data_IF_257030281997
#
_entry.id   IF_257030281997
#
_cell.length_a   1.000
_cell.length_b   1.000
_cell.length_c   1.000
_cell.angle_alpha   90.00
_cell.angle_beta   90.00
_cell.angle_gamma   90.00
#
_symmetry.space_group_name_H-M   'P 1'
#
loop_
_entity.id
_entity.type
_entity.pdbx_description
1 polymer ?
#
# COMPACT_ATOMS: atom_id res chain seq x y z
N UNK A 1 -13.12 9.34 -6.93
CA UNK A 1 -13.17 10.36 -6.67
C UNK A 1 -11.67 11.46 -7.44
N UNK A 2 -10.77 11.35 -8.55
CA UNK A 2 -10.34 11.97 -9.55
C UNK A 2 -11.43 12.32 -10.16
N UNK A 3 -12.74 11.98 -10.94
CA UNK A 3 -13.76 12.54 -11.47
C UNK A 3 -14.59 13.59 -10.89
N UNK A 4 -15.31 13.23 -9.40
CA UNK A 4 -16.03 14.28 -8.53
C UNK A 4 -14.75 15.55 -8.04
N UNK A 5 -13.61 15.41 -8.42
CA UNK A 5 -12.59 16.71 -7.89
C UNK A 5 -12.63 18.04 -8.73
N UNK A 6 -13.16 17.45 -10.37
CA UNK A 6 -13.33 17.75 -11.24
C UNK A 6 -11.66 18.46 -11.97
N UNK A 7 -10.89 17.48 -11.29
CA UNK A 7 -8.97 17.72 -11.87
C UNK A 7 -9.51 17.23 -13.44
N UNK A 8 -8.48 17.60 -14.28
CA UNK A 8 -7.97 17.56 -15.33
C UNK A 8 -6.58 17.46 -15.54
N UNK A 9 -5.65 16.39 -15.98
CA UNK A 9 -4.24 16.52 -16.01
C UNK A 9 -3.65 16.39 -14.63
N UNK A 10 -4.46 15.46 -13.64
CA UNK A 10 -3.95 15.26 -12.65
C UNK A 10 -2.55 14.62 -12.29
N UNK A 11 -1.71 14.53 -11.08
CA UNK A 11 -0.69 13.84 -10.64
C UNK A 11 -1.27 13.08 -9.83
N UNK A 12 -1.24 11.92 -9.68
CA UNK A 12 -1.59 10.63 -8.74
C UNK A 12 -0.32 10.16 -7.99
N UNK A 13 0.33 10.43 -6.21
CA UNK A 13 1.19 9.29 -6.04
C UNK A 13 0.37 8.52 -5.40
N UNK A 14 1.21 7.18 -5.46
CA UNK A 14 0.63 6.13 -4.60
C UNK A 14 1.80 5.70 -3.36
N UNK A 15 1.52 5.84 -2.19
CA UNK A 15 2.72 5.43 -1.20
C UNK A 15 2.63 4.01 -0.61
N UNK A 16 3.59 3.26 -0.78
CA UNK A 16 3.27 1.86 -0.28
C UNK A 16 1.92 0.86 -0.85
N UNK A 17 0.99 0.64 -0.06
CA UNK A 17 -0.55 -0.16 -1.01
C UNK A 17 -0.46 0.76 -1.59
N UNK A 18 -1.32 2.19 -1.62
CA UNK A 18 -2.07 2.68 -2.16
C UNK A 18 -1.07 2.76 -3.51
N UNK A 19 -0.33 2.33 -4.10
CA UNK A 19 0.93 2.29 -5.32
C UNK A 19 -0.38 1.19 -6.36
N UNK A 20 -0.99 0.19 -5.66
CA UNK A 20 -1.80 -0.77 -5.63
C UNK A 20 -3.11 0.19 -6.46
N UNK A 21 -3.78 1.26 -5.48
CA UNK A 21 -5.22 2.26 -6.14
C UNK A 21 -4.54 2.73 -7.51
N UNK A 22 -3.00 3.07 -7.41
CA UNK A 22 -2.85 4.05 -8.46
C UNK A 22 -2.88 3.13 -9.79
N UNK A 23 -2.25 1.51 -10.02
CA UNK A 23 -2.11 0.58 -11.01
C UNK A 23 -3.41 0.25 -11.34
N UNK A 24 -4.33 0.10 -10.22
CA UNK A 24 -5.92 -0.32 -10.85
C UNK A 24 -6.40 0.72 -11.35
N UNK A 25 -6.40 2.23 -10.87
CA UNK A 25 -6.85 3.04 -11.39
C UNK A 25 -6.60 3.64 -13.00
N UNK A 26 -4.99 3.22 -13.02
CA UNK A 26 -4.81 3.45 -14.30
C UNK A 26 -5.23 2.28 -15.63
N UNK A 27 -4.84 1.21 -14.73
CA UNK A 27 -5.89 -0.46 -15.67
C UNK A 27 -7.58 0.16 -16.31
N UNK A 28 -8.56 0.09 -14.98
CA UNK A 28 -9.43 0.42 -14.61
C UNK A 28 -10.32 1.34 -15.76
N UNK A 29 -9.54 3.11 -15.64
CA UNK A 29 -9.65 3.70 -16.25
C UNK A 29 -9.64 4.23 -17.28
N UNK A 30 -8.52 4.28 -17.79
CA UNK A 30 -7.33 4.35 -18.74
C UNK A 30 -6.86 5.67 -18.48
N UNK A 31 -6.36 5.60 -17.44
CA UNK A 31 -5.62 6.84 -16.88
C UNK A 31 -6.26 8.17 -16.68
N UNK A 32 -8.05 8.24 -16.93
CA UNK A 32 -8.81 9.03 -17.54
C UNK A 32 -8.53 10.55 -16.25
N UNK A 33 -8.32 11.76 -17.22
CA UNK A 33 -7.87 13.20 -16.36
C UNK A 33 -6.91 12.96 -15.19
N UNK A 34 -5.95 11.97 -15.66
CA UNK A 34 -4.59 11.67 -15.27
C UNK A 34 -3.19 11.78 -16.19
N UNK A 35 -2.55 12.89 -15.98
CA UNK A 35 -0.96 13.15 -16.67
C UNK A 35 0.17 12.33 -16.25
N UNK A 36 0.53 12.14 -15.25
CA UNK A 36 1.39 11.46 -14.59
C UNK A 36 0.97 10.65 -13.38
N UNK A 37 1.52 9.10 -13.49
CA UNK A 37 1.54 8.39 -12.42
C UNK A 37 2.75 8.14 -11.00
N UNK A 38 2.85 8.04 -10.22
CA UNK A 38 4.05 7.95 -9.32
C UNK A 38 3.46 6.88 -8.03
N UNK A 39 4.51 6.25 -8.28
CA UNK A 39 4.64 5.03 -7.25
C UNK A 39 6.05 5.08 -6.03
N UNK A 40 5.45 5.48 -4.87
CA UNK A 40 6.85 5.55 -4.29
C UNK A 40 6.69 4.42 -2.87
N UNK A 41 7.52 3.64 -3.22
CA UNK A 41 7.82 2.33 -1.91
C UNK A 41 6.59 1.56 -1.96
N UNK A 42 6.00 1.76 -3.38
CA UNK A 42 4.79 0.30 -3.50
C UNK A 42 4.71 -0.80 -3.56
N UNK A 43 3.76 -1.65 -3.23
CA UNK A 43 3.58 -2.79 -2.26
C UNK A 43 3.12 -3.65 -3.90
N UNK A 44 3.61 -3.03 -5.01
CA UNK A 44 3.20 -4.06 -6.51
C UNK A 44 4.11 -4.56 -6.52
N UNK A 45 4.38 -5.24 -7.94
CA UNK A 45 3.51 -5.67 -8.42
C UNK A 45 2.27 -7.00 -7.49
N UNK A 46 3.39 -7.63 -6.69
CA UNK A 46 2.22 -9.05 -5.71
C UNK A 46 3.62 -9.17 -4.78
N UNK A 47 2.51 -9.62 -3.48
CA UNK A 47 3.91 -9.61 -2.20
C UNK A 47 4.01 -10.94 -1.94
N UNK A 48 2.60 -11.75 -2.08
CA UNK A 48 3.07 -13.07 -1.56
C UNK A 48 3.77 -13.89 -2.09
N UNK A 49 4.44 -14.92 -1.69
CA UNK A 49 5.62 -15.59 -2.34
C UNK A 49 4.47 -17.02 -3.22
N UNK A 50 4.75 -17.11 -4.57
CA UNK A 50 3.98 -18.54 -4.85
C UNK A 50 4.78 -18.92 -6.05
N UNK A 51 4.87 -19.69 -6.69
CA UNK A 51 5.23 -20.51 -7.96
C UNK A 51 5.59 -19.53 -8.72
N UNK A 52 4.71 -18.92 -9.39
CA UNK A 52 4.99 -17.83 -10.25
C UNK A 52 5.83 -16.20 -9.97
N UNK A 53 6.24 -16.29 -8.64
CA UNK A 53 6.67 -15.34 -7.44
C UNK A 53 7.46 -15.92 -6.39
N UNK A 54 8.66 -15.99 -6.93
CA UNK A 54 9.32 -17.12 -5.50
C UNK A 54 10.27 -16.15 -4.62
N UNK A 55 10.30 -15.16 -5.09
CA UNK A 55 10.96 -13.81 -3.78
C UNK A 55 10.18 -12.74 -3.60
N UNK A 56 8.49 -13.40 -3.47
CA UNK A 56 7.52 -12.65 -2.36
C UNK A 56 7.86 -12.95 -0.99
N UNK A 57 7.08 -12.76 -0.20
CA UNK A 57 7.34 -13.20 1.31
C UNK A 57 6.01 -13.92 1.51
N UNK A 58 6.63 -15.01 2.69
CA UNK A 58 6.15 -16.03 2.91
C UNK A 58 4.73 -15.45 3.50
N UNK A 59 3.59 -16.98 4.09
CA UNK A 59 2.73 -16.89 3.74
C UNK A 59 2.17 -16.28 5.03
N UNK A 60 3.09 -17.21 5.73
CA UNK A 60 2.98 -17.11 7.88
C UNK A 60 3.66 -15.53 8.08
N UNK A 61 4.19 -14.53 6.88
CA UNK A 61 4.13 -13.17 8.20
C UNK A 61 2.97 -12.45 7.69
N UNK A 62 2.48 -12.61 6.39
CA UNK A 62 0.75 -12.26 6.46
C UNK A 62 -0.38 -12.53 7.78
N UNK A 63 -0.60 -13.88 7.63
CA UNK A 63 -0.90 -14.44 8.92
C UNK A 63 -0.47 -14.30 10.66
N UNK A 64 0.43 -13.79 10.96
CA UNK A 64 1.12 -13.24 12.00
C UNK A 64 0.31 -12.30 12.18
N UNK A 65 0.64 -11.03 11.38
CA UNK A 65 -0.39 -9.57 11.01
C UNK A 65 -1.33 -9.74 11.07
N UNK A 66 -2.05 -10.60 10.50
CA UNK A 66 -3.71 -10.90 10.90
C UNK A 66 -4.00 -11.30 12.24
N UNK A 67 -3.46 -11.97 12.36
CA UNK A 67 -3.12 -13.14 13.98
C UNK A 67 -3.80 -11.78 14.98
N UNK A 68 -2.40 -10.92 14.93
CA UNK A 68 -2.11 -9.70 15.61
C UNK A 68 -3.11 -8.67 15.55
N UNK A 69 -3.67 -8.12 14.52
CA UNK A 69 -5.06 -7.12 14.24
C UNK A 69 -6.33 -7.91 14.54
N UNK A 70 -6.37 -9.05 15.00
CA UNK A 70 -7.62 -9.88 15.32
C UNK A 70 -7.14 -9.74 16.67
N UNK A 71 -6.39 -10.43 17.18
CA UNK A 71 -6.05 -10.40 18.99
C UNK A 71 -6.10 -9.07 19.91
N UNK A 72 -5.66 -8.05 18.87
CA UNK A 72 -6.29 -6.80 19.62
C UNK A 72 -5.74 -5.77 18.83
N UNK A 73 -6.46 -5.40 17.91
CA UNK A 73 -6.17 -4.02 16.93
C UNK A 73 -5.70 -2.46 17.67
N UNK A 74 -5.73 -2.38 18.51
CA UNK A 74 -5.86 -1.02 18.71
C UNK A 74 -3.95 -1.41 19.40
N UNK A 75 -3.56 -2.40 20.31
CA UNK A 75 -2.41 -2.43 20.43
C UNK A 75 -1.49 -2.59 19.47
N UNK A 76 -1.69 -3.61 18.15
CA UNK A 76 -1.40 -3.74 16.84
C UNK A 76 -1.07 -2.40 16.24
N UNK A 77 -2.47 -1.27 16.17
CA UNK A 77 -1.59 0.05 15.24
C UNK A 77 -0.91 0.60 16.31
N UNK A 78 -1.27 1.03 17.62
CA UNK A 78 0.17 1.67 18.35
C UNK A 78 1.51 1.46 18.23
N UNK A 79 1.45 -0.08 18.03
CA UNK A 79 3.20 -0.53 18.12
C UNK A 79 3.59 -0.24 16.61
N UNK A 80 2.68 -0.64 15.09
CA UNK A 80 2.85 -0.35 14.28
C UNK A 80 3.16 1.26 13.85
N UNK A 81 2.16 2.05 14.16
CA UNK A 81 2.29 3.37 13.78
C UNK A 81 3.99 4.10 14.30
N UNK A 82 4.51 3.82 15.62
CA UNK A 82 5.84 3.94 16.11
C UNK A 82 6.97 3.83 15.06
N UNK A 83 6.68 2.42 14.88
CA UNK A 83 7.72 1.75 13.44
C UNK A 83 7.31 2.66 12.67
N UNK A 84 6.02 2.71 11.74
CA UNK A 84 5.98 2.94 10.60
C UNK A 84 6.62 4.78 10.41
N UNK A 85 6.18 5.10 11.57
CA UNK A 85 7.17 6.89 11.94
C UNK A 85 8.79 7.18 11.60
N UNK A 86 9.08 5.77 12.08
CA UNK A 86 10.34 5.76 13.24
C UNK A 86 10.21 6.21 13.90
N UNK A 87 9.52 6.42 15.34
CA UNK A 87 9.61 6.87 16.18
C UNK A 87 11.06 6.29 17.42
N UNK A 88 11.73 6.37 17.33
CA UNK A 88 12.66 6.20 18.23
C UNK A 88 12.45 6.21 19.48
N UNK A 89 12.52 5.57 20.62
CA UNK A 89 12.48 5.99 22.39
C UNK A 89 14.17 5.90 22.71
N UNK A 90 15.64 6.63 21.71
CA UNK A 90 16.69 7.02 22.27
C UNK A 90 16.56 8.30 22.27
N UNK A 91 16.63 8.33 24.04
CA UNK A 91 16.80 9.78 24.61
C UNK A 91 17.72 9.09 25.41
#
# INVERSE_FOLDING_TARGET
MIAYSGANDAVIAGFSMDGGEVARYMSRHHGKSVAKAVLVSASLPYRLKTSDNPLGAEQAAFDKTAQAINDDRPKFLAGFFETFFGVTTDA
#
